data_IF_366847561178
#
_entry.id   IF_366847561178
#
_cell.length_a   1.000
_cell.length_b   1.000
_cell.length_c   1.000
_cell.angle_alpha   90.00
_cell.angle_beta   90.00
_cell.angle_gamma   90.00
#
_symmetry.space_group_name_H-M   'P 1'
#
loop_
_entity.id
_entity.type
_entity.pdbx_description
1 polymer ?
#
# COMPACT_ATOMS: atom_id res chain seq x y z
N UNK A 1 -106.14 26.69 -13.67
CA UNK A 1 -105.44 26.36 -12.25
C UNK A 1 -104.47 25.00 -12.27
N UNK A 2 -104.59 23.95 -12.56
CA UNK A 2 -104.04 22.88 -12.22
C UNK A 2 -102.96 22.53 -13.03
N UNK A 3 -102.98 22.45 -14.24
CA UNK A 3 -101.79 22.90 -15.36
C UNK A 3 -101.10 23.55 -15.05
N UNK A 4 -101.09 24.84 -14.57
CA UNK A 4 -99.69 25.58 -14.28
C UNK A 4 -99.65 25.40 -12.88
N UNK A 5 -100.20 24.82 -12.07
CA UNK A 5 -99.56 23.95 -10.44
C UNK A 5 -98.62 22.46 -10.60
N UNK A 6 -98.82 22.11 -11.88
CA UNK A 6 -98.25 20.74 -12.63
C UNK A 6 -97.11 20.59 -13.05
N UNK A 7 -97.36 21.48 -14.07
CA UNK A 7 -96.11 22.30 -14.63
C UNK A 7 -94.81 22.93 -14.35
N UNK A 8 -95.61 24.09 -12.81
CA UNK A 8 -94.81 24.60 -11.89
C UNK A 8 -93.74 23.40 -11.15
N UNK A 9 -94.63 22.39 -10.66
CA UNK A 9 -94.00 21.73 -9.80
C UNK A 9 -93.03 20.27 -10.37
N UNK A 10 -93.37 20.32 -11.87
CA UNK A 10 -92.74 18.96 -12.28
C UNK A 10 -91.17 20.87 -12.89
N UNK A 11 -91.26 22.03 -13.27
CA UNK A 11 -90.31 22.74 -13.58
C UNK A 11 -88.99 22.85 -12.03
N UNK A 12 -89.92 22.56 -11.04
CA UNK A 12 -89.58 23.13 -10.15
C UNK A 12 -88.86 21.74 -9.28
N UNK A 13 -88.78 20.75 -9.81
CA UNK A 13 -88.36 19.28 -9.76
C UNK A 13 -86.88 18.97 -10.70
N UNK A 14 -87.04 19.59 -12.03
CA UNK A 14 -85.76 19.51 -12.81
C UNK A 14 -84.98 20.61 -12.70
N UNK A 15 -85.13 21.15 -11.98
CA UNK A 15 -84.24 22.69 -11.16
C UNK A 15 -83.54 22.07 -10.01
N UNK A 16 -84.54 21.43 -9.30
CA UNK A 16 -84.13 20.73 -8.16
C UNK A 16 -82.85 19.36 -8.04
N UNK A 17 -83.32 18.07 -9.33
CA UNK A 17 -82.19 17.49 -9.97
C UNK A 17 -80.81 18.13 -10.51
N UNK A 18 -81.46 19.23 -11.54
CA UNK A 18 -80.18 19.94 -11.77
C UNK A 18 -79.28 20.74 -10.54
N UNK A 19 -79.64 21.04 -9.57
CA UNK A 19 -79.38 21.49 -8.60
C UNK A 19 -78.25 20.65 -7.57
N UNK A 20 -78.68 19.31 -7.84
CA UNK A 20 -77.85 17.81 -6.86
C UNK A 20 -77.25 17.29 -7.99
N UNK A 21 -77.09 17.60 -9.38
CA UNK A 21 -76.23 17.08 -10.36
C UNK A 21 -75.06 18.26 -10.11
N UNK A 22 -75.44 19.52 -9.84
CA UNK A 22 -74.07 20.45 -9.93
C UNK A 22 -73.78 20.57 -8.41
N UNK A 23 -73.96 20.28 -7.27
CA UNK A 23 -73.74 19.78 -5.86
C UNK A 23 -72.18 18.66 -6.32
N UNK A 24 -72.99 17.84 -6.58
CA UNK A 24 -72.39 16.27 -7.20
C UNK A 24 -71.40 17.01 -8.24
N UNK A 25 -70.97 17.81 -9.21
CA UNK A 25 -70.12 17.68 -9.99
C UNK A 25 -69.06 18.72 -9.13
N UNK A 26 -69.51 20.00 -7.87
CA UNK A 26 -68.66 20.71 -7.30
C UNK A 26 -67.74 19.57 -6.50
N UNK A 27 -68.63 18.43 -5.59
CA UNK A 27 -68.03 17.64 -4.95
C UNK A 27 -66.89 17.06 -5.33
N UNK A 28 -66.65 16.65 -6.96
CA UNK A 28 -66.23 15.96 -7.79
C UNK A 28 -64.79 16.76 -8.17
N UNK A 29 -65.32 18.16 -8.08
CA UNK A 29 -64.13 19.20 -9.00
C UNK A 29 -63.26 19.62 -7.48
N UNK A 30 -63.71 19.38 -6.01
CA UNK A 30 -62.60 19.93 -4.98
C UNK A 30 -62.24 18.27 -4.70
N UNK A 31 -63.07 17.07 -4.47
CA UNK A 31 -61.87 16.12 -4.36
C UNK A 31 -61.08 16.20 -5.36
N UNK A 32 -60.83 16.57 -6.71
CA UNK A 32 -59.66 16.74 -8.29
C UNK A 32 -58.84 17.70 -7.54
N UNK A 33 -59.18 18.62 -7.23
CA UNK A 33 -58.51 19.81 -6.63
C UNK A 33 -57.51 19.15 -5.45
N UNK A 34 -58.08 18.43 -4.36
CA UNK A 34 -57.27 18.31 -3.52
C UNK A 34 -56.48 17.11 -3.67
N UNK A 35 -56.72 16.21 -4.57
CA UNK A 35 -55.95 15.55 -5.22
C UNK A 35 -54.58 15.83 -5.56
N UNK A 36 -54.43 17.14 -6.41
CA UNK A 36 -54.00 17.70 -7.52
C UNK A 36 -52.80 18.10 -6.28
N UNK A 37 -54.19 19.16 -5.33
CA UNK A 37 -52.78 19.90 -4.16
C UNK A 37 -51.87 18.80 -3.76
N UNK A 38 -52.32 17.34 -3.39
CA UNK A 38 -51.47 16.47 -2.09
C UNK A 38 -50.17 16.00 -3.87
N UNK A 39 -50.48 15.96 -4.77
CA UNK A 39 -49.41 15.30 -5.87
C UNK A 39 -48.58 16.56 -5.77
N UNK A 40 -48.56 17.66 -6.36
CA UNK A 40 -48.37 19.00 -6.11
C UNK A 40 -46.99 19.10 -4.98
N UNK A 41 -47.60 18.48 -3.58
CA UNK A 41 -47.04 18.81 -2.72
C UNK A 41 -45.70 17.36 -2.74
N UNK A 42 -46.28 16.35 -3.35
CA UNK A 42 -45.12 15.57 -3.40
C UNK A 42 -44.68 15.78 -4.30
N UNK A 43 -44.71 15.76 -5.35
CA UNK A 43 -43.68 16.33 -6.09
C UNK A 43 -42.65 17.43 -6.05
N UNK A 44 -42.72 18.57 -5.18
CA UNK A 44 -42.29 19.72 -4.53
C UNK A 44 -41.04 18.70 -3.95
N UNK A 45 -41.51 18.12 -2.80
CA UNK A 45 -40.55 17.34 -2.02
C UNK A 45 -39.61 16.41 -2.89
N UNK A 46 -40.53 15.64 -3.70
CA UNK A 46 -39.52 14.72 -4.57
C UNK A 46 -38.42 15.43 -5.12
N UNK A 47 -38.50 17.09 -5.92
CA UNK A 47 -38.03 17.97 -5.95
C UNK A 47 -36.58 18.16 -5.64
N UNK A 48 -37.07 18.45 -4.11
CA UNK A 48 -36.14 18.89 -3.29
C UNK A 48 -35.03 17.74 -3.26
N UNK A 49 -35.85 16.70 -2.91
CA UNK A 49 -35.04 15.63 -2.44
C UNK A 49 -33.91 15.15 -4.03
N UNK A 50 -34.29 15.31 -4.65
CA UNK A 50 -33.45 15.18 -5.90
C UNK A 50 -32.08 15.87 -5.42
N UNK A 51 -32.49 17.64 -5.43
CA UNK A 51 -31.65 18.19 -5.79
C UNK A 51 -30.47 17.75 -4.36
N UNK A 52 -31.25 17.16 -2.90
CA UNK A 52 -30.00 17.12 -2.14
C UNK A 52 -29.30 15.87 -2.45
N UNK A 53 -29.55 15.18 -3.05
CA UNK A 53 -29.12 14.01 -3.82
C UNK A 53 -27.86 14.38 -5.03
N UNK A 54 -28.45 15.26 -6.09
CA UNK A 54 -27.47 16.15 -6.58
C UNK A 54 -26.54 15.94 -5.74
N UNK A 55 -26.33 17.05 -4.89
CA UNK A 55 -25.31 17.40 -3.70
C UNK A 55 -24.52 16.83 -3.66
N UNK A 56 -24.61 15.49 -2.81
CA UNK A 56 -24.47 14.59 -2.22
C UNK A 56 -23.15 13.57 -3.31
N UNK A 57 -23.91 13.05 -4.50
CA UNK A 57 -23.02 12.75 -5.37
C UNK A 57 -22.03 13.79 -6.09
N UNK A 58 -22.21 15.14 -6.06
CA UNK A 58 -21.05 16.00 -6.34
C UNK A 58 -20.22 16.36 -5.28
N UNK A 59 -20.56 15.80 -4.09
CA UNK A 59 -19.84 16.10 -3.45
C UNK A 59 -18.80 15.05 -3.02
N UNK A 60 -19.22 13.66 -3.02
CA UNK A 60 -18.93 12.25 -3.28
C UNK A 60 -17.45 12.51 -4.20
N UNK A 61 -17.92 12.73 -5.43
CA UNK A 61 -17.35 12.39 -6.58
C UNK A 61 -16.24 13.65 -6.39
N UNK A 62 -16.14 15.08 -5.71
CA UNK A 62 -15.00 15.68 -5.70
C UNK A 62 -14.10 15.19 -4.23
N UNK A 63 -14.37 14.33 -3.09
CA UNK A 63 -13.53 13.96 -2.20
C UNK A 63 -12.98 12.45 -2.93
N UNK A 64 -13.60 11.78 -4.00
CA UNK A 64 -12.90 10.49 -4.54
C UNK A 64 -11.88 11.18 -5.65
N UNK A 65 -12.06 12.19 -6.24
CA UNK A 65 -11.19 13.42 -7.64
C UNK A 65 -9.93 13.62 -6.85
N UNK A 66 -10.43 13.86 -5.53
CA UNK A 66 -9.28 14.55 -4.67
C UNK A 66 -8.31 13.51 -4.50
N UNK A 67 -9.08 12.38 -3.47
CA UNK A 67 -7.93 10.81 -2.75
C UNK A 67 -7.32 10.08 -3.99
N UNK A 68 -7.85 9.93 -5.30
CA UNK A 68 -7.55 9.29 -6.19
C UNK A 68 -6.83 9.64 -7.13
N UNK A 69 -6.49 11.29 -7.14
CA UNK A 69 -5.69 12.36 -7.90
C UNK A 69 -4.84 12.61 -7.43
N UNK A 70 -4.74 13.78 -6.90
CA UNK A 70 -4.08 14.71 -6.09
C UNK A 70 -3.18 14.26 -4.76
N UNK A 71 -4.20 13.86 -3.70
CA UNK A 71 -3.40 13.13 -2.64
C UNK A 71 -2.95 11.83 -2.81
N UNK A 72 -3.19 10.99 -3.68
CA UNK A 72 -2.15 9.60 -4.31
C UNK A 72 -1.11 10.44 -5.12
N UNK A 73 -0.84 11.19 -6.06
CA UNK A 73 0.25 11.67 -6.68
C UNK A 73 1.41 12.23 -5.71
N UNK A 74 0.75 13.09 -4.24
CA UNK A 74 1.71 13.59 -3.63
C UNK A 74 2.33 12.26 -2.23
N UNK A 75 1.15 11.61 -2.27
CA UNK A 75 2.32 10.29 -1.70
C UNK A 75 3.11 10.12 -2.20
N UNK A 76 2.77 9.47 -3.51
CA UNK A 76 3.62 8.31 -4.55
C UNK A 76 5.24 9.38 -5.03
N UNK A 77 4.82 10.55 -4.43
CA UNK A 77 5.81 11.12 -5.40
C UNK A 77 7.03 11.33 -4.04
N UNK A 78 6.30 11.42 -2.88
CA UNK A 78 7.10 11.34 -1.86
C UNK A 78 7.51 10.01 -1.26
N UNK A 79 8.61 9.47 -1.69
CA UNK A 79 9.49 8.10 -1.66
C UNK A 79 10.71 8.34 -0.71
N UNK A 80 10.94 9.41 -0.77
CA UNK A 80 12.72 9.92 -0.18
C UNK A 80 12.20 9.27 1.38
N UNK A 81 13.93 9.11 1.89
CA UNK A 81 14.09 8.84 3.34
C UNK A 81 15.13 9.77 3.98
N UNK A 82 15.08 10.47 4.59
CA UNK A 82 16.15 11.48 5.20
C UNK A 82 17.57 10.51 5.57
N UNK A 83 18.65 11.43 5.23
CA UNK A 83 19.91 10.93 5.72
C UNK A 83 20.54 11.24 6.43
N UNK A 84 20.26 12.50 7.44
CA UNK A 84 20.32 13.44 8.96
C UNK A 84 19.26 13.49 9.60
N UNK A 85 19.81 14.01 10.83
CA UNK A 85 18.42 14.82 11.50
C UNK A 85 17.70 15.40 11.08
N UNK A 86 17.96 16.42 10.35
CA UNK A 86 17.64 17.81 9.59
C UNK A 86 16.83 17.08 8.74
N UNK A 87 17.47 16.56 7.45
CA UNK A 87 16.45 16.19 5.96
C UNK A 87 15.27 15.16 6.78
N UNK A 88 15.49 14.14 8.07
CA UNK A 88 14.03 13.65 8.13
C UNK A 88 13.51 14.26 8.98
N UNK A 89 13.79 15.41 10.07
CA UNK A 89 12.60 16.18 10.67
C UNK A 89 11.82 16.89 8.98
N UNK A 90 13.03 17.38 8.01
CA UNK A 90 11.75 18.01 7.19
C UNK A 90 10.90 17.52 6.30
N UNK A 91 11.41 16.01 6.32
CA UNK A 91 10.20 15.22 5.37
C UNK A 91 9.20 14.62 6.20
N UNK A 92 9.51 14.29 7.75
CA UNK A 92 8.48 14.23 8.52
C UNK A 92 7.46 15.23 8.68
N UNK A 93 8.25 16.68 8.51
CA UNK A 93 7.05 18.03 8.58
C UNK A 93 6.24 17.90 7.41
N UNK A 94 6.88 17.37 5.94
CA UNK A 94 6.16 17.76 4.90
C UNK A 94 4.78 16.95 5.06
N UNK A 95 5.26 15.28 5.10
CA UNK A 95 4.65 14.48 5.84
C UNK A 95 2.84 14.76 6.52
N UNK A 96 3.31 15.47 7.32
CA UNK A 96 2.33 16.14 8.56
C UNK A 96 1.55 16.81 7.79
N UNK A 97 1.90 17.86 6.54
CA UNK A 97 1.17 18.73 6.01
C UNK A 97 0.18 18.32 4.98
N UNK A 98 0.44 16.52 4.65
CA UNK A 98 -0.43 15.71 4.04
C UNK A 98 -1.20 15.11 4.83
N UNK A 99 -1.28 14.71 6.14
CA UNK A 99 -1.69 14.10 7.12
C UNK A 99 -3.38 15.02 7.23
N UNK A 100 -2.68 16.66 7.62
CA UNK A 100 -3.70 17.38 7.65
C UNK A 100 -4.77 17.51 7.07
N UNK A 101 -4.24 17.96 5.27
CA UNK A 101 -5.51 17.83 4.20
C UNK A 101 -5.95 16.74 4.57
N UNK A 102 -5.22 15.83 4.83
CA UNK A 102 -6.17 14.00 4.41
C UNK A 102 -7.53 14.51 5.50
N UNK A 103 -6.79 14.79 6.89
CA UNK A 103 -8.13 14.97 7.95
C UNK A 103 -9.16 15.92 7.43
N UNK A 104 -8.75 17.21 6.70
CA UNK A 104 -9.92 17.83 5.79
C UNK A 104 -10.87 17.26 5.53
N UNK A 105 -10.31 17.00 4.49
CA UNK A 105 -10.89 15.78 3.39
C UNK A 105 -11.77 14.53 3.82
N UNK A 106 -11.62 13.70 5.16
CA UNK A 106 -11.89 12.65 5.57
C UNK A 106 -13.56 13.29 6.11
N UNK A 107 -13.00 14.63 7.41
CA UNK A 107 -14.23 15.00 7.99
C UNK A 107 -15.64 15.43 6.92
N UNK A 108 -14.91 16.16 5.77
CA UNK A 108 -15.89 16.41 4.76
C UNK A 108 -16.94 15.32 4.10
N UNK A 109 -15.95 14.61 4.00
CA UNK A 109 -16.30 12.57 4.10
C UNK A 109 -17.26 12.46 4.64
N UNK A 110 -17.24 12.25 6.22
CA UNK A 110 -17.92 11.92 7.45
C UNK A 110 -19.34 12.77 7.20
N UNK A 111 -18.87 14.00 6.98
CA UNK A 111 -20.43 15.15 7.27
C UNK A 111 -20.91 14.13 5.72
N UNK A 112 -20.67 14.19 4.83
CA UNK A 112 -21.35 13.55 3.88
C UNK A 112 -22.09 11.93 4.00
N UNK A 113 -21.35 11.04 4.47
CA UNK A 113 -21.76 9.77 4.84
C UNK A 113 -23.20 10.48 5.91
N UNK A 114 -23.27 10.61 6.96
CA UNK A 114 -24.30 11.13 7.95
C UNK A 114 -25.53 11.62 6.91
N UNK A 115 -25.39 12.79 5.90
CA UNK A 115 -26.64 13.02 5.42
C UNK A 115 -26.78 11.85 4.06
N UNK A 116 -26.04 11.12 3.68
CA UNK A 116 -26.71 10.23 3.18
C UNK A 116 -27.65 9.42 3.51
N UNK A 117 -26.84 8.63 4.68
CA UNK A 117 -27.11 7.90 5.99
C UNK A 117 -28.99 8.26 6.83
N UNK A 118 -29.18 9.78 6.66
CA UNK A 118 -30.25 10.08 6.82
C UNK A 118 -31.10 10.11 5.77
N UNK A 119 -30.52 9.87 4.81
CA UNK A 119 -31.96 9.70 3.47
C UNK A 119 -32.58 8.30 3.54
N UNK A 120 -34.23 8.30 3.34
CA UNK A 120 -34.78 6.83 3.36
C UNK A 120 -34.31 6.06 2.26
N UNK A 121 -33.87 4.70 2.40
CA UNK A 121 -33.33 3.99 1.53
C UNK A 121 -34.13 3.85 0.04
N UNK A 122 -35.20 4.08 -0.20
CA UNK A 122 -36.28 4.00 -1.34
C UNK A 122 -35.90 4.70 -1.97
N UNK A 123 -35.52 6.20 -1.79
CA UNK A 123 -34.89 7.20 -2.46
C UNK A 123 -33.42 7.73 -2.72
N UNK A 124 -33.10 6.85 -2.56
CA UNK A 124 -31.24 6.19 -2.74
C UNK A 124 -30.97 5.94 -3.73
N UNK A 125 -30.36 7.01 -4.98
CA UNK A 125 -29.68 5.89 -6.13
C UNK A 125 -28.58 5.14 -5.96
N UNK A 126 -28.83 3.88 -6.53
CA UNK A 126 -28.11 2.68 -6.52
C UNK A 126 -26.64 3.55 -6.24
N UNK A 127 -26.17 4.17 -7.94
CA UNK A 127 -25.02 4.54 -7.77
C UNK A 127 -24.35 5.39 -6.82
N UNK A 128 -25.16 6.23 -6.10
CA UNK A 128 -24.50 7.01 -4.49
C UNK A 128 -24.52 5.67 -3.75
N UNK A 129 -25.13 4.97 -3.68
CA UNK A 129 -24.88 3.52 -2.87
C UNK A 129 -23.36 3.04 -2.92
N UNK A 130 -23.21 2.88 -4.28
CA UNK A 130 -22.42 2.00 -4.71
C UNK A 130 -21.01 2.95 -4.17
N UNK A 131 -21.09 3.71 -5.13
CA UNK A 131 -19.88 5.02 -4.85
C UNK A 131 -19.15 5.21 -3.55
N UNK A 132 -20.28 5.19 -2.38
CA UNK A 132 -20.25 5.24 -1.47
C UNK A 132 -19.52 4.13 -0.69
N UNK A 133 -19.95 3.37 -0.88
CA UNK A 133 -19.46 1.87 -0.54
C UNK A 133 -18.05 1.48 -1.47
N UNK A 134 -17.60 1.49 -2.24
CA UNK A 134 -15.96 2.18 -3.07
C UNK A 134 -15.19 3.04 -2.58
N UNK A 135 -16.00 4.12 -1.89
CA UNK A 135 -15.32 5.03 -1.05
C UNK A 135 -14.41 4.44 0.18
N UNK A 136 -15.55 3.72 0.97
CA UNK A 136 -14.80 3.58 1.95
C UNK A 136 -14.06 2.54 1.91
N UNK A 137 -13.70 1.69 0.84
CA UNK A 137 -12.68 1.01 0.40
C UNK A 137 -11.50 1.89 0.20
N UNK A 138 -11.67 2.54 -0.70
CA UNK A 138 -10.58 3.83 -1.07
C UNK A 138 -9.64 4.58 0.22
N UNK A 139 -10.62 4.87 0.95
CA UNK A 139 -10.02 5.84 2.30
C UNK A 139 -9.81 5.02 2.59
N UNK A 140 -9.91 3.55 3.34
CA UNK A 140 -9.00 2.65 4.25
C UNK A 140 -7.68 2.30 3.67
N UNK A 141 -7.53 1.93 2.11
CA UNK A 141 -6.18 1.27 1.42
C UNK A 141 -5.87 3.18 1.52
N UNK A 142 -6.01 4.04 1.41
CA UNK A 142 -5.30 5.08 1.15
C UNK A 142 -4.74 5.64 3.14
N UNK A 143 -5.58 5.47 3.63
CA UNK A 143 -5.17 5.88 5.30
C UNK A 143 -4.17 4.61 5.59
N UNK A 144 -4.40 3.91 5.40
CA UNK A 144 -3.09 2.63 5.60
C UNK A 144 -1.81 2.86 4.78
N UNK A 145 -1.66 3.65 3.65
CA UNK A 145 -0.42 3.62 2.89
C UNK A 145 0.01 4.93 3.50
N UNK A 146 -0.61 5.92 3.80
CA UNK A 146 -0.52 7.09 4.57
C UNK A 146 0.18 7.09 5.66
N UNK A 147 -0.04 6.30 6.99
CA UNK A 147 0.03 5.89 7.76
C UNK A 147 1.63 4.82 8.06
N UNK A 148 1.88 3.64 6.94
CA UNK A 148 2.82 3.34 6.49
C UNK A 148 4.12 4.44 6.20
N UNK A 149 4.10 5.25 5.71
CA UNK A 149 4.58 6.01 5.40
C UNK A 149 5.41 7.21 6.51
N UNK A 150 3.98 7.28 7.72
CA UNK A 150 4.36 8.13 8.99
C UNK A 150 5.80 7.32 9.61
N UNK A 151 4.90 6.08 9.48
CA UNK A 151 6.00 5.02 10.34
C UNK A 151 7.46 4.98 10.05
N UNK A 152 7.69 4.88 8.78
CA UNK A 152 9.17 5.10 7.86
C UNK A 152 9.44 6.40 8.56
N UNK A 153 8.85 7.81 8.28
CA UNK A 153 9.67 9.07 8.75
C UNK A 153 9.78 8.62 10.05
N UNK A 154 9.02 8.46 10.93
CA UNK A 154 9.17 8.67 12.46
C UNK A 154 10.42 7.78 12.89
N UNK A 155 10.62 6.52 12.21
CA UNK A 155 11.40 5.64 12.50
C UNK A 155 12.88 6.21 12.05
N UNK A 156 12.79 6.73 10.95
CA UNK A 156 14.05 7.39 10.52
C UNK A 156 14.84 8.50 11.56
N UNK A 157 14.02 9.52 11.80
CA UNK A 157 14.14 10.63 12.39
C UNK A 157 14.49 10.07 13.95
N UNK A 158 13.96 8.94 14.38
CA UNK A 158 14.66 8.53 15.43
C UNK A 158 15.58 7.84 15.64
N UNK A 159 16.21 7.21 14.44
CA UNK A 159 17.19 6.72 14.31
C UNK A 159 18.55 7.91 14.24
N UNK A 160 18.28 8.96 13.26
CA UNK A 160 19.01 9.63 13.47
C UNK A 160 19.06 11.05 14.42
N UNK A 161 18.64 10.99 15.34
CA UNK A 161 18.53 11.39 16.64
C UNK A 161 19.73 11.07 17.57
N UNK A 162 19.19 9.64 17.76
CA UNK A 162 20.38 8.91 18.46
C UNK A 162 21.50 8.45 18.34
N UNK A 163 21.77 8.24 16.90
CA UNK A 163 23.25 8.50 16.33
C UNK A 163 23.71 9.88 16.65
N UNK A 164 23.01 10.60 16.46
CA UNK A 164 23.61 12.03 16.66
C UNK A 164 23.99 12.54 18.22
N UNK A 165 23.17 11.85 18.88
CA UNK A 165 23.10 12.30 20.50
C UNK A 165 24.87 11.14 20.68
N UNK A 166 24.67 9.50 20.11
CA UNK A 166 26.08 8.89 20.30
C UNK A 166 27.00 9.98 19.75
N UNK A 167 26.82 10.23 18.65
CA UNK A 167 28.10 11.02 18.62
C UNK A 167 28.58 12.36 19.44
N UNK A 168 27.90 12.70 19.79
CA UNK A 168 28.11 13.55 20.55
C UNK A 168 28.35 13.36 22.29
N UNK A 169 27.88 12.18 22.61
CA UNK A 169 28.80 11.82 23.94
C UNK A 169 29.95 11.31 23.91
N UNK A 170 30.37 10.55 22.91
CA UNK A 170 30.96 9.93 22.63
C UNK A 170 32.70 11.04 22.30
N UNK A 171 32.20 12.12 21.68
CA UNK A 171 33.01 13.49 21.33
C UNK A 171 33.57 13.69 22.77
N UNK A 172 32.23 13.99 23.95
CA UNK A 172 32.27 14.32 24.77
C UNK A 172 33.50 13.57 25.50
N UNK A 173 33.11 12.56 25.90
CA UNK A 173 34.08 11.33 26.36
C UNK A 173 35.72 11.24 25.93
N UNK A 174 35.48 11.43 24.22
CA UNK A 174 37.18 11.63 23.66
C UNK A 174 37.97 12.94 24.56
N UNK A 175 37.04 14.08 24.58
CA UNK A 175 37.00 14.94 25.01
C UNK A 175 38.11 14.92 26.51
N UNK A 176 36.86 14.77 27.33
CA UNK A 176 37.89 14.64 28.59
C UNK A 176 38.73 13.98 29.22
N UNK A 177 38.83 12.67 28.24
CA UNK A 177 39.96 11.31 28.15
C UNK A 177 41.30 12.05 27.54
N UNK A 178 41.32 12.19 26.29
CA UNK A 178 42.13 12.17 25.53
C UNK A 178 43.07 14.11 25.56
N UNK A 179 42.17 14.83 25.40
CA UNK A 179 42.14 16.21 25.67
C UNK A 179 42.10 17.06 27.24
N UNK A 180 41.85 16.19 27.79
CA UNK A 180 41.60 16.19 29.74
C UNK A 180 42.67 16.78 30.09
N UNK A 181 43.31 18.20 30.74
CA UNK A 181 45.00 18.12 31.60
C UNK A 181 45.06 17.38 31.97
N UNK A 182 46.17 16.40 32.05
CA UNK A 182 47.31 15.51 32.53
C UNK A 182 47.42 15.54 33.87
N UNK A 183 46.45 15.55 35.02
CA UNK A 183 46.75 14.95 36.44
C UNK A 183 46.91 14.04 36.87
N UNK A 184 47.88 13.87 36.98
CA UNK A 184 48.15 11.89 37.49
C UNK A 184 47.78 11.89 38.76
N UNK A 185 46.89 11.04 39.26
CA UNK A 185 46.27 11.36 40.61
C UNK A 185 46.25 9.93 41.07
N UNK A 186 47.19 8.56 41.19
CA UNK A 186 47.44 7.36 41.61
C UNK A 186 45.74 6.74 42.67
N UNK A 187 45.50 8.04 43.47
CA UNK A 187 44.30 7.12 44.41
C UNK A 187 43.11 7.19 43.64
N UNK A 188 42.63 7.82 42.49
CA UNK A 188 41.75 7.54 41.46
C UNK A 188 42.06 6.36 40.45
N UNK A 189 42.87 6.12 40.29
CA UNK A 189 43.30 4.67 39.15
C UNK A 189 42.27 3.47 39.43
N UNK A 190 42.83 3.23 40.81
CA UNK A 190 42.18 1.81 41.78
C UNK A 190 39.75 2.21 41.60
N UNK A 191 39.78 3.00 41.73
CA UNK A 191 38.47 4.02 41.60
C UNK A 191 37.99 3.84 39.99
N UNK A 192 38.35 4.22 39.28
CA UNK A 192 38.38 4.08 37.89
C UNK A 192 38.33 3.44 37.02
N UNK A 193 39.60 1.92 37.85
CA UNK A 193 39.97 0.19 37.33
C UNK A 193 38.52 -0.20 37.78
N UNK A 194 37.85 0.06 39.05
CA UNK A 194 36.41 -0.81 39.77
C UNK A 194 35.46 -0.35 38.63
N UNK A 195 35.27 0.51 38.12
CA UNK A 195 34.44 1.67 37.79
C UNK A 195 34.63 1.22 36.18
N UNK A 196 35.65 0.89 35.70
CA UNK A 196 35.66 -0.14 34.37
C UNK A 196 35.65 -1.47 34.22
N UNK A 197 35.60 -2.16 35.41
CA UNK A 197 35.38 -3.05 35.44
C UNK A 197 33.95 -3.67 35.70
N UNK A 198 33.09 -2.59 36.25
CA UNK A 198 31.75 -2.63 36.81
C UNK A 198 31.05 -1.95 35.12
N UNK A 199 31.52 -1.47 34.27
CA UNK A 199 31.14 -0.82 32.74
C UNK A 199 31.46 -1.95 31.80
N UNK A 200 33.01 -2.47 32.28
CA UNK A 200 33.05 -4.21 31.27
C UNK A 200 31.84 -5.10 31.42
N UNK A 201 31.05 -5.16 32.85
CA UNK A 201 30.27 -6.40 32.87
C UNK A 201 28.65 -5.97 32.22
N UNK A 202 28.65 -4.44 32.00
CA UNK A 202 27.59 -3.84 31.79
C UNK A 202 27.41 -3.82 29.52
N UNK A 203 29.03 -3.73 29.23
CA UNK A 203 29.29 -4.50 27.65
C UNK A 203 29.34 -5.71 27.68
N UNK A 204 30.05 -6.49 28.43
CA UNK A 204 29.67 -7.98 28.36
C UNK A 204 28.17 -8.28 28.11
N UNK A 205 27.03 -7.81 28.43
CA UNK A 205 25.38 -7.83 28.25
C UNK A 205 25.05 -7.30 26.96
N UNK A 206 25.74 -5.82 26.57
CA UNK A 206 25.66 -5.17 25.19
C UNK A 206 25.91 -5.79 24.01
N UNK A 207 27.55 -6.12 24.33
CA UNK A 207 27.58 -7.38 23.01
C UNK A 207 27.22 -8.39 22.84
N UNK A 208 25.79 -9.40 23.99
CA UNK A 208 25.53 -10.34 23.24
C UNK A 208 23.80 -9.38 22.88
N UNK A 209 23.72 -8.47 22.80
CA UNK A 209 22.46 -7.74 21.95
C UNK A 209 22.75 -7.95 20.70
N UNK A 210 24.13 -7.93 20.03
CA UNK A 210 23.90 -7.85 18.72
C UNK A 210 23.92 -9.29 17.83
N UNK A 211 24.44 -10.21 18.68
CA UNK A 211 24.09 -11.59 18.44
C UNK A 211 22.61 -12.00 18.57
N UNK A 212 22.12 -11.45 19.89
CA UNK A 212 20.12 -11.73 19.57
C UNK A 212 19.84 -11.08 18.65
N UNK A 213 19.88 -10.15 17.96
CA UNK A 213 19.20 -9.42 17.27
C UNK A 213 19.56 -10.33 16.06
N UNK A 214 21.04 -10.07 15.58
CA UNK A 214 21.57 -11.12 14.33
C UNK A 214 20.08 -12.21 14.49
N UNK A 215 19.92 -13.26 15.42
CA UNK A 215 19.12 -14.53 15.73
C UNK A 215 17.69 -14.04 15.56
N UNK A 216 17.19 -12.48 15.89
CA UNK A 216 16.07 -12.10 15.68
C UNK A 216 15.78 -11.96 13.89
N UNK A 217 16.44 -11.31 13.73
CA UNK A 217 16.61 -10.87 12.52
C UNK A 217 16.45 -12.52 11.64
N UNK A 218 17.37 -13.26 11.62
CA UNK A 218 17.14 -14.76 10.90
C UNK A 218 16.24 -15.19 11.28
N UNK A 219 15.27 -14.89 12.43
CA UNK A 219 14.12 -15.57 12.62
C UNK A 219 13.10 -14.78 11.86
N UNK A 220 12.93 -13.57 11.87
CA UNK A 220 12.32 -12.97 10.40
C UNK A 220 12.59 -13.32 9.23
N UNK A 221 14.11 -13.22 8.83
CA UNK A 221 14.38 -13.88 7.34
C UNK A 221 13.39 -15.12 7.26
N UNK A 222 13.21 -16.26 8.46
CA UNK A 222 12.44 -17.22 8.18
C UNK A 222 11.18 -17.55 8.04
N UNK A 223 10.47 -16.59 8.69
CA UNK A 223 8.66 -16.35 8.91
C UNK A 223 8.17 -15.39 7.70
N UNK A 224 9.31 -14.57 7.31
CA UNK A 224 8.57 -13.68 6.40
C UNK A 224 8.93 -13.25 5.17
N UNK A 225 10.05 -14.05 4.50
CA UNK A 225 10.69 -13.38 3.91
C UNK A 225 11.05 -14.88 2.42
N UNK A 226 10.46 -15.85 2.70
CA UNK A 226 10.83 -17.61 2.53
C UNK A 226 10.08 -17.18 1.08
N UNK A 227 9.01 -16.75 0.66
CA UNK A 227 7.66 -16.79 -0.25
C UNK A 227 8.61 -15.87 -1.28
N UNK A 228 7.82 -16.47 -2.55
CA UNK A 228 8.18 -15.73 -3.93
C UNK A 228 7.05 -15.55 -4.21
N UNK A 229 6.79 -14.34 -4.81
CA UNK A 229 5.61 -13.25 -5.72
C UNK A 229 5.48 -14.18 -7.00
N UNK A 230 4.47 -13.99 -7.24
CA UNK A 230 3.35 -14.28 -8.47
C UNK A 230 3.55 -13.92 -9.61
N UNK A 231 4.29 -12.33 -9.81
CA UNK A 231 4.23 -11.68 -10.93
C UNK A 231 5.47 -10.78 -10.98
N UNK A 232 6.07 -10.23 -11.83
CA UNK A 232 7.47 -9.43 -11.73
C UNK A 232 7.67 -7.88 -10.89
N UNK A 233 6.24 -7.32 -10.63
CA UNK A 233 6.40 -6.44 -9.66
C UNK A 233 6.59 -6.70 -8.28
N UNK A 234 6.06 -7.97 -7.64
CA UNK A 234 5.68 -8.56 -6.54
C UNK A 234 6.87 -9.07 -6.27
N UNK A 235 7.80 -9.86 -7.06
CA UNK A 235 8.99 -10.78 -6.92
C UNK A 235 10.47 -8.93 -6.93
N UNK A 236 9.88 -8.09 -7.45
CA UNK A 236 10.98 -6.93 -8.04
C UNK A 236 10.84 -6.14 -6.30
N UNK A 237 9.36 -5.83 -5.93
CA UNK A 237 9.49 -5.62 -4.59
C UNK A 237 9.96 -6.33 -3.22
N UNK A 238 10.00 -7.76 -3.55
CA UNK A 238 10.08 -8.19 -2.68
C UNK A 238 11.83 -8.61 -2.64
N UNK A 239 12.51 -8.45 -3.49
CA UNK A 239 14.06 -8.58 -3.56
C UNK A 239 14.84 -7.04 -3.60
N UNK A 240 13.66 -5.92 -3.76
CA UNK A 240 14.56 -4.43 -2.82
C UNK A 240 14.12 -4.28 -1.50
N UNK A 241 13.16 -5.17 -0.92
CA UNK A 241 13.31 -5.07 0.62
C UNK A 241 14.07 -6.23 0.98
N UNK A 242 14.24 -7.39 0.38
CA UNK A 242 15.09 -8.12 0.83
C UNK A 242 16.36 -7.82 0.66
N UNK A 243 16.83 -6.92 -0.08
CA UNK A 243 18.01 -6.25 -0.20
C UNK A 243 19.14 -5.10 0.61
N UNK A 244 17.40 -4.60 0.89
CA UNK A 244 17.13 -3.36 2.35
C UNK A 244 17.89 -4.24 3.66
N UNK A 245 16.57 -4.99 3.74
CA UNK A 245 16.87 -5.94 4.83
C UNK A 245 18.35 -6.44 5.47
N UNK A 246 18.56 -7.16 3.91
CA UNK A 246 20.53 -7.54 4.37
C UNK A 246 21.15 -6.49 4.65
N UNK A 247 21.00 -5.00 3.98
CA UNK A 247 22.26 -4.05 4.73
C UNK A 247 21.98 -4.19 5.80
N UNK A 248 20.91 -4.01 6.21
CA UNK A 248 20.26 -4.16 7.77
C UNK A 248 21.02 -4.70 9.27
N UNK A 249 20.72 -6.13 8.17
CA UNK A 249 21.75 -7.16 8.59
C UNK A 249 22.73 -7.07 8.74
N UNK A 250 23.71 -6.33 8.13
CA UNK A 250 24.99 -6.37 7.63
C UNK A 250 25.58 -5.47 8.58
N UNK A 251 24.60 -4.16 8.58
CA UNK A 251 25.01 -2.58 9.94
C UNK A 251 25.03 -3.64 11.49
N UNK A 252 23.92 -4.26 11.51
CA UNK A 252 23.87 -4.89 13.06
C UNK A 252 25.25 -5.89 13.42
N UNK A 253 25.66 -6.78 12.25
CA UNK A 253 26.76 -7.36 12.26
C UNK A 253 28.70 -6.21 12.36
N UNK A 254 28.57 -5.65 11.69
CA UNK A 254 29.77 -4.99 11.94
C UNK A 254 29.58 -4.09 12.84
N UNK A 255 28.46 -3.39 13.82
CA UNK A 255 28.00 -2.59 15.05
C UNK A 255 28.74 -3.79 16.00
N UNK A 256 28.11 -5.41 16.12
CA UNK A 256 28.47 -5.98 16.88
C UNK A 256 29.99 -6.30 16.98
N UNK A 257 30.42 -6.26 15.57
CA UNK A 257 32.26 -6.20 15.98
C UNK A 257 33.14 -5.31 16.10
N UNK A 258 32.58 -3.89 16.20
CA UNK A 258 33.13 -2.75 16.59
C UNK A 258 32.96 -2.87 18.20
N UNK A 259 31.61 -3.37 18.76
CA UNK A 259 31.26 -3.50 20.12
C UNK A 259 32.56 -4.49 20.57
N UNK A 260 32.63 -5.57 20.21
CA UNK A 260 33.45 -6.97 20.34
C UNK A 260 35.09 -6.55 20.26
N UNK A 261 35.10 -5.57 19.55
CA UNK A 261 36.56 -5.27 19.15
C UNK A 261 37.51 -4.40 20.70
N UNK A 262 35.69 -3.34 20.74
CA UNK A 262 36.66 -2.06 21.54
C UNK A 262 36.50 -3.21 23.10
N UNK A 263 35.64 -4.03 23.09
CA UNK A 263 35.43 -4.68 24.34
C UNK A 263 36.98 -5.63 24.41
N UNK A 264 37.21 -6.30 23.48
CA UNK A 264 38.49 -6.96 23.17
C UNK A 264 39.77 -5.94 24.03
N UNK A 265 40.13 -4.73 23.13
CA UNK A 265 41.14 -3.51 23.54
C UNK A 265 41.30 -3.31 25.04
N UNK A 266 39.93 -2.68 25.28
CA UNK A 266 39.74 -2.99 26.91
C UNK A 266 40.00 -3.80 27.86
N UNK A 267 39.93 -5.06 27.57
CA UNK A 267 39.96 -6.48 28.11
C UNK A 267 41.87 -6.61 28.39
N UNK A 268 42.33 -5.89 27.03
CA UNK A 268 43.73 -6.22 26.76
C UNK A 268 44.48 -4.90 27.90
N UNK A 269 44.35 -3.74 27.83
CA UNK A 269 44.24 -2.50 28.63
C UNK A 269 44.47 -2.82 30.11
N UNK A 270 43.33 -3.69 30.48
CA UNK A 270 43.22 -4.07 31.89
C UNK A 270 44.13 -5.49 32.51
N UNK A 271 44.49 -6.59 31.27
CA UNK A 271 44.95 -7.88 31.37
C UNK A 271 44.00 -8.41 32.16
N UNK A 272 42.93 -8.70 31.82
CA UNK A 272 41.75 -9.02 31.84
C UNK A 272 41.42 -10.42 30.80
N UNK A 273 40.84 -11.65 31.32
CA UNK A 273 40.74 -12.79 30.06
C UNK A 273 39.62 -12.46 29.09
N UNK A 274 40.63 -12.94 27.85
CA UNK A 274 39.81 -12.63 26.80
C UNK A 274 39.10 -13.48 26.25
N UNK A 275 38.74 -14.79 26.58
CA UNK A 275 37.63 -16.16 26.69
C UNK A 275 36.30 -15.81 26.43
N UNK A 276 35.77 -14.77 27.12
CA UNK A 276 34.71 -14.65 27.00
C UNK A 276 34.15 -13.66 25.34
N UNK A 277 35.00 -12.91 25.19
CA UNK A 277 35.08 -11.91 24.19
C UNK A 277 35.49 -12.76 23.39
N UNK A 278 36.29 -13.72 23.09
CA UNK A 278 36.38 -14.91 21.89
C UNK A 278 35.59 -15.23 21.59
N UNK A 279 34.88 -16.15 22.18
CA UNK A 279 33.19 -16.90 22.32
C UNK A 279 32.80 -16.13 21.93
N UNK A 280 32.07 -14.58 22.34
CA UNK A 280 31.27 -14.00 21.70
C UNK A 280 31.15 -13.37 20.37
N UNK A 281 32.33 -12.97 19.95
CA UNK A 281 32.92 -12.92 18.49
C UNK A 281 32.45 -14.51 17.50
N UNK A 282 32.87 -15.94 18.14
CA UNK A 282 32.63 -16.36 17.36
C UNK A 282 31.27 -16.73 16.93
N UNK A 283 30.59 -16.53 18.32
CA UNK A 283 29.18 -16.45 18.06
C UNK A 283 28.13 -15.59 17.31
N UNK A 284 28.89 -14.44 17.06
CA UNK A 284 28.84 -13.01 15.96
C UNK A 284 29.00 -13.74 14.81
N UNK A 285 30.01 -14.32 14.12
CA UNK A 285 30.30 -14.66 12.92
C UNK A 285 29.44 -15.67 12.85
N UNK A 286 28.76 -16.74 13.61
CA UNK A 286 28.58 -17.81 13.53
C UNK A 286 26.75 -17.46 12.86
N UNK A 287 26.46 -16.60 13.89
CA UNK A 287 24.87 -16.07 13.32
C UNK A 287 24.86 -15.21 11.84
N UNK A 288 26.48 -14.20 12.06
CA UNK A 288 26.18 -13.79 10.25
C UNK A 288 26.27 -14.72 9.42
N UNK A 289 27.25 -15.93 9.56
CA UNK A 289 27.38 -16.74 8.65
C UNK A 289 26.45 -17.87 8.13
N UNK A 290 25.34 -17.94 9.13
CA UNK A 290 23.88 -18.44 9.23
C UNK A 290 23.07 -17.33 8.32
N UNK A 291 22.85 -16.27 8.49
CA UNK A 291 22.03 -15.50 8.04
C UNK A 291 22.69 -15.10 6.87
N UNK A 292 23.62 -14.71 6.52
CA UNK A 292 24.31 -14.38 4.75
C UNK A 292 24.15 -15.54 4.34
N UNK A 293 24.00 -17.01 4.42
CA UNK A 293 24.08 -18.28 3.91
C UNK A 293 22.29 -18.50 3.23
N UNK A 294 21.46 -18.32 4.13
CA UNK A 294 20.28 -18.14 3.76
C UNK A 294 19.71 -17.13 3.14
N UNK A 295 19.68 -15.74 3.29
CA UNK A 295 19.45 -14.93 2.74
C UNK A 295 20.47 -14.97 1.07
N UNK A 296 21.31 -15.05 0.83
CA UNK A 296 21.94 -14.96 -0.54
C UNK A 296 21.22 -16.47 -1.31
N UNK A 297 20.71 -17.27 -0.70
CA UNK A 297 20.04 -18.24 -1.56
C UNK A 297 18.46 -17.82 -1.61
N UNK A 298 17.85 -16.97 -0.56
CA UNK A 298 16.64 -16.52 -0.96
C UNK A 298 16.95 -15.46 -1.88
N UNK A 299 17.59 -14.58 -1.97
CA UNK A 299 17.97 -13.76 -3.01
C UNK A 299 18.38 -14.20 -4.69
N UNK A 300 18.76 -15.29 -4.78
CA UNK A 300 19.02 -16.60 -6.04
C UNK A 300 17.80 -16.69 -6.55
N UNK A 301 16.78 -17.18 -5.48
CA UNK A 301 15.18 -17.43 -5.72
C UNK A 301 15.05 -16.67 -6.31
N UNK A 302 14.64 -15.25 -5.74
CA UNK A 302 13.90 -14.32 -6.06
C UNK A 302 14.61 -13.54 -7.58
N UNK A 303 15.68 -13.55 -7.85
CA UNK A 303 16.05 -13.25 -9.11
C UNK A 303 16.13 -14.17 -10.13
N UNK A 304 16.14 -15.41 -10.18
CA UNK A 304 15.67 -16.16 -11.13
C UNK A 304 14.05 -16.41 -11.32
N UNK A 305 13.83 -16.12 -10.40
CA UNK A 305 11.96 -16.16 -10.65
C UNK A 305 11.74 -14.96 -11.44
N UNK A 306 12.24 -14.02 -11.05
CA UNK A 306 12.16 -12.24 -11.68
C UNK A 306 12.30 -12.47 -13.10
N UNK A 307 13.58 -13.26 -13.59
CA UNK A 307 13.57 -13.57 -14.90
C UNK A 307 12.57 -14.48 -15.43
N UNK A 308 12.54 -15.59 -14.97
CA UNK A 308 11.52 -16.60 -14.88
C UNK A 308 9.67 -15.82 -15.46
N UNK A 309 9.33 -15.19 -14.48
CA UNK A 309 7.84 -14.48 -15.20
C UNK A 309 8.17 -13.04 -16.09
N UNK A 310 9.30 -12.15 -15.95
CA UNK A 310 9.60 -11.47 -16.86
C UNK A 310 9.76 -12.22 -18.68
N UNK A 311 10.48 -13.42 -18.93
CA UNK A 311 10.39 -13.90 -20.14
C UNK A 311 8.84 -14.58 -20.56
N UNK A 312 8.22 -15.45 -19.53
CA UNK A 312 6.96 -15.57 -19.61
C UNK A 312 6.47 -14.43 -20.25
N UNK A 313 6.30 -13.56 -19.37
CA UNK A 313 5.60 -11.82 -20.20
C UNK A 313 6.11 -11.52 -21.55
N UNK A 314 6.97 -11.85 -21.99
CA UNK A 314 7.90 -11.38 -23.32
C UNK A 314 7.60 -12.14 -24.22
N UNK A 315 7.02 -13.87 -23.70
CA UNK A 315 6.62 -14.74 -24.70
C UNK A 315 5.09 -14.33 -24.98
N UNK A 316 4.19 -14.17 -23.98
CA UNK A 316 2.86 -14.53 -23.50
C UNK A 316 2.79 -13.07 -24.54
N UNK A 317 3.07 -11.98 -24.59
CA UNK A 317 3.05 -10.93 -25.80
C UNK A 317 3.36 -11.24 -27.24
N UNK A 318 4.40 -11.98 -27.64
CA UNK A 318 5.10 -12.56 -28.57
C UNK A 318 3.88 -13.16 -29.03
N UNK A 319 3.42 -14.03 -28.23
CA UNK A 319 2.00 -15.02 -28.60
C UNK A 319 0.68 -14.32 -29.37
N UNK A 320 0.45 -13.16 -28.54
CA UNK A 320 -0.79 -12.90 -28.68
C UNK A 320 -0.63 -12.07 -30.11
N UNK A 321 1.00 -10.88 -30.04
CA UNK A 321 1.07 -9.92 -31.11
C UNK A 321 1.11 -10.59 -32.78
N UNK A 322 1.67 -12.11 -32.67
CA UNK A 322 2.00 -12.77 -33.97
C UNK A 322 -0.04 -13.21 -33.85
N UNK A 323 -0.68 -13.86 -33.16
CA UNK A 323 -2.11 -14.53 -33.18
C UNK A 323 -3.05 -12.97 -33.76
N UNK A 324 -3.03 -11.79 -33.55
CA UNK A 324 -3.22 -10.69 -34.41
C UNK A 324 -2.85 -10.17 -35.32
N UNK A 325 -1.81 -10.42 -35.96
CA UNK A 325 -1.29 -10.24 -37.08
C UNK A 325 -1.78 -11.49 -37.68
N UNK A 326 -1.65 -12.75 -37.30
CA UNK A 326 -2.50 -13.56 -38.37
C UNK A 326 -4.19 -13.43 -38.50
N UNK A 327 -4.51 -12.63 -37.84
CA UNK A 327 -5.99 -12.31 -37.46
C UNK A 327 -6.10 -11.37 -38.35
N UNK A 328 -5.42 -10.10 -38.54
CA UNK A 328 -5.47 -9.00 -39.51
C UNK A 328 -4.95 -9.24 -41.38
N UNK A 329 -4.16 -10.15 -41.10
CA UNK A 329 -4.00 -11.15 -42.67
C UNK A 329 -5.06 -11.67 -43.00
N UNK A 330 -5.52 -12.77 -42.27
CA UNK A 330 -6.76 -13.24 -42.77
C UNK A 330 -7.89 -12.47 -42.81
N UNK A 331 -7.93 -11.28 -42.60
CA UNK A 331 -9.35 -10.03 -42.91
C UNK A 331 -9.08 -9.53 -44.02
N UNK A 332 -7.59 -9.27 -44.23
CA UNK A 332 -7.32 -8.55 -45.75
C UNK A 332 -6.92 -9.88 -46.82
N UNK A 333 -6.98 -10.79 -46.72
CA UNK A 333 -7.27 -11.70 -47.72
C UNK A 333 -8.66 -11.94 -48.29
N UNK A 334 -9.52 -11.26 -47.76
CA UNK A 334 -10.92 -11.61 -47.99
C UNK A 334 -11.26 -10.93 -49.44
N UNK A 335 -10.76 -9.35 -49.10
CA UNK A 335 -10.56 -8.49 -50.61
C UNK A 335 -10.35 -8.30 -51.48
N UNK A 336 -9.36 -8.79 -52.04
CA UNK A 336 -7.54 -8.80 -52.78
C UNK A 336 -7.74 -9.91 -53.62
N UNK A 337 -6.94 -8.95 -54.72
CA UNK A 337 -6.04 -9.77 -56.10
C UNK A 337 -5.60 -10.59 -55.92
N UNK A 338 -5.28 -11.42 -56.85
CA UNK A 338 -4.06 -12.78 -57.52
C UNK A 338 -2.68 -12.29 -57.09
N UNK A 339 -2.19 -10.90 -57.18
CA UNK A 339 -1.15 -10.64 -56.92
C UNK A 339 -0.85 -9.71 -55.29
N UNK A 340 -2.21 -10.07 -54.58
CA UNK A 340 -1.64 -9.80 -53.21
C UNK A 340 -1.65 -10.75 -52.26
N UNK A 341 -3.11 -11.88 -52.78
CA UNK A 341 -2.57 -13.12 -52.40
C UNK A 341 -1.20 -13.46 -52.30
N UNK A 342 -0.65 -13.73 -53.31
CA UNK A 342 0.90 -13.83 -53.58
C UNK A 342 1.57 -12.82 -52.22
N UNK A 343 1.79 -11.92 -51.88
CA UNK A 343 2.18 -11.40 -51.16
C UNK A 343 2.03 -12.18 -49.88
N UNK A 344 1.01 -11.95 -49.59
CA UNK A 344 -0.18 -12.65 -48.01
C UNK A 344 0.53 -13.95 -47.96
N UNK A 345 0.85 -14.58 -48.90
CA UNK A 345 1.37 -16.11 -48.61
C UNK A 345 3.08 -15.84 -48.54
N UNK A 346 4.23 -15.05 -49.07
CA UNK A 346 5.38 -14.70 -48.56
C UNK A 346 5.24 -13.91 -46.91
N UNK A 347 4.01 -13.04 -46.53
CA UNK A 347 3.94 -12.79 -45.05
C UNK A 347 4.11 -14.16 -44.19
N UNK A 348 3.00 -15.05 -44.84
CA UNK A 348 2.55 -16.10 -43.88
C UNK A 348 3.86 -16.84 -43.41
N UNK A 349 4.84 -16.92 -44.82
CA UNK A 349 6.03 -17.93 -44.40
C UNK A 349 6.91 -17.57 -42.84
N UNK A 350 7.32 -15.80 -43.34
CA UNK A 350 7.63 -15.20 -42.06
C UNK A 350 7.41 -15.45 -40.58
N UNK A 351 5.58 -15.25 -41.30
CA UNK A 351 4.94 -15.48 -39.08
C UNK A 351 4.83 -16.83 -39.14
N UNK A 352 5.04 -17.86 -39.63
CA UNK A 352 5.31 -19.64 -39.46
C UNK A 352 6.75 -19.31 -38.79
N UNK A 353 7.81 -19.05 -39.67
CA UNK A 353 9.31 -19.16 -39.24
C UNK A 353 9.03 -18.73 -37.57
N UNK A 354 8.83 -17.49 -37.53
CA UNK A 354 8.64 -16.70 -36.10
C UNK A 354 7.62 -17.31 -34.95
N UNK A 355 6.32 -18.56 -35.45
CA UNK A 355 5.97 -18.73 -34.10
C UNK A 355 6.91 -20.22 -33.59
N UNK A 356 7.63 -20.88 -34.80
CA UNK A 356 8.34 -21.99 -34.73
C UNK A 356 9.58 -21.38 -33.61
N UNK A 357 10.12 -20.25 -34.07
CA UNK A 357 11.29 -20.00 -33.00
C UNK A 357 10.82 -19.97 -31.51
N UNK A 358 9.55 -18.83 -31.05
CA UNK A 358 8.87 -18.69 -30.83
C UNK A 358 8.03 -19.84 -29.91
N UNK A 359 7.90 -20.59 -30.17
CA UNK A 359 6.80 -22.21 -29.74
C UNK A 359 8.41 -23.01 -29.33
N UNK A 360 9.80 -22.87 -29.50
CA UNK A 360 11.17 -23.44 -29.03
C UNK A 360 11.38 -23.02 -27.84
N UNK A 361 11.14 -21.27 -27.77
CA UNK A 361 11.37 -21.09 -26.42
C UNK A 361 10.77 -21.02 -25.08
N UNK A 362 8.89 -20.88 -25.51
CA UNK A 362 7.90 -21.19 -24.32
C UNK A 362 8.29 -22.72 -24.17
N UNK A 363 8.60 -23.85 -24.92
CA UNK A 363 9.09 -25.10 -24.81
C UNK A 363 10.03 -25.33 -23.46
N UNK A 364 11.12 -24.43 -23.54
CA UNK A 364 12.48 -24.28 -22.84
C UNK A 364 11.80 -23.66 -21.70
N UNK A 365 10.80 -22.45 -21.59
CA UNK A 365 10.65 -21.71 -20.45
C UNK A 365 9.51 -22.99 -19.36
N UNK A 366 8.76 -23.88 -20.11
CA UNK A 366 8.07 -24.48 -19.38
C UNK A 366 8.72 -25.82 -19.15
N UNK A 367 10.05 -26.14 -19.49
CA UNK A 367 11.02 -27.06 -18.51
C UNK A 367 11.30 -26.49 -17.93
N UNK A 368 12.02 -24.93 -18.15
CA UNK A 368 12.57 -24.40 -16.49
C UNK A 368 11.35 -24.17 -15.51
N UNK A 369 10.42 -23.66 -15.56
CA UNK A 369 9.13 -23.49 -14.90
C UNK A 369 9.17 -24.57 -14.12
N UNK A 370 9.16 -25.67 -14.70
CA UNK A 370 9.04 -27.32 -13.79
C UNK A 370 10.18 -27.67 -12.58
N UNK A 371 11.91 -26.89 -13.28
CA UNK A 371 12.79 -27.08 -12.65
C UNK A 371 13.12 -26.37 -11.29
N UNK A 372 12.32 -24.68 -11.69
CA UNK A 372 12.00 -24.10 -10.34
C UNK A 372 11.23 -23.95 -9.48
N UNK A 373 10.28 -24.77 -10.02
CA UNK A 373 9.20 -25.48 -8.90
C UNK A 373 9.57 -26.22 -8.26
N UNK A 374 10.18 -27.29 -8.80
CA UNK A 374 11.30 -28.56 -7.48
C UNK A 374 12.13 -27.49 -6.37
N UNK A 375 13.05 -26.25 -6.64
CA UNK A 375 14.28 -25.68 -6.53
C UNK A 375 13.07 -24.88 -5.37
N UNK A 376 11.68 -24.24 -5.45
CA UNK A 376 11.52 -23.54 -4.52
C UNK A 376 10.96 -24.52 -3.37
N UNK A 377 10.99 -25.51 -3.69
CA UNK A 377 10.40 -26.80 -2.97
C UNK A 377 11.29 -27.14 -1.59
N UNK A 378 12.43 -26.90 -2.03
CA UNK A 378 13.93 -27.23 -1.13
C UNK A 378 14.03 -25.97 0.01
N UNK A 379 13.91 -27.16 1.51
CA UNK A 379 14.13 -25.70 2.43
C UNK A 379 15.37 -25.17 2.23
N UNK A 380 14.99 -23.98 2.38
CA UNK A 380 16.46 -22.65 2.63
C UNK A 380 17.20 -23.16 3.58
N UNK A 381 16.86 -23.37 4.66
CA UNK A 381 17.51 -24.20 5.80
C UNK A 381 17.18 -25.30 6.49
N UNK A 382 17.92 -26.40 7.02
CA UNK A 382 17.78 -27.69 7.38
C UNK A 382 18.14 -27.20 9.02
N UNK A 383 16.72 -27.03 9.45
CA UNK A 383 16.23 -27.00 10.99
C UNK A 383 16.89 -28.14 11.36
N UNK A 384 17.45 -28.78 12.51
CA UNK A 384 18.06 -30.25 12.57
C UNK A 384 16.30 -30.47 13.84
#
# INVERSE_FOLDING_TARGET
RNLVSSMSRESSKDILDTIKGIHKLLDSIELKQMDIENSWTEMERNLDTARVIENLEQGVSSVTDWILGPADVMLNSCCQVGFDVSSSEELRRQHEKIELQCRETYGRYAELLHKIDSLPKSKLPEDLKSQRDFMDFVCRSFASRLERRRNVLITSQRFFRLVSEYFDKTSEVFEQLVMGNRNYNFSQASIKLLTLEKSQTILGKGDSLAVKWLNDLFNVLLRNHMEVGCNVKEIQLQKEEHQSFQETAKGTYEYGGQLVNGARVLRLSCRISLEGNANLSSKLRHAWRQFRSVSQEQLTRLRVCAVFHRNVEDHCTGLQNLAETVMALYHSAKDKDVAAKARIKESIRDILDNREKLLLEVGRMVRLGRLLKTRLKEPLHNQP
#
